data_IF_151036039013
#
_entry.id   IF_151036039013
#
_cell.length_a   1.000
_cell.length_b   1.000
_cell.length_c   1.000
_cell.angle_alpha   90.00
_cell.angle_beta   90.00
_cell.angle_gamma   90.00
#
_symmetry.space_group_name_H-M   'P 1'
#
loop_
_entity.id
_entity.type
_entity.pdbx_description
1 polymer ?
#
# COMPACT_ATOMS: atom_id res chain seq x y z
N UNK A 1 -9.96 11.17 36.99
CA UNK A 1 -9.15 11.02 35.81
C UNK A 1 -8.72 10.03 34.53
N UNK A 2 -9.37 10.03 33.79
CA UNK A 2 -9.30 8.95 32.80
C UNK A 2 -8.68 9.03 31.40
N UNK A 3 -7.38 8.01 32.12
CA UNK A 3 -6.36 7.88 30.94
C UNK A 3 -7.01 8.36 29.18
N UNK A 4 -6.96 8.66 28.67
CA UNK A 4 -6.90 9.33 27.40
C UNK A 4 -5.56 7.97 26.86
N UNK A 5 -6.99 7.59 25.91
CA UNK A 5 -5.87 6.23 25.13
C UNK A 5 -4.87 7.04 23.98
N UNK A 6 -3.94 6.57 24.65
CA UNK A 6 -2.45 6.84 23.93
C UNK A 6 -2.59 6.40 22.67
N UNK A 7 -2.84 7.21 21.66
CA UNK A 7 -2.89 6.53 20.05
C UNK A 7 -1.48 6.25 19.43
N UNK A 8 -1.68 5.09 19.41
CA UNK A 8 -0.22 4.12 18.86
C UNK A 8 -0.36 5.10 17.37
N UNK A 9 0.45 6.07 17.64
CA UNK A 9 0.90 6.96 15.76
C UNK A 9 1.62 5.92 14.88
N UNK A 10 2.30 5.16 15.46
CA UNK A 10 3.38 4.38 14.41
C UNK A 10 3.20 3.11 14.31
N UNK A 11 2.85 2.84 13.23
CA UNK A 11 2.58 1.25 12.39
C UNK A 11 3.70 0.77 12.14
N UNK A 12 3.77 -1.07 12.81
CA UNK A 12 4.82 -1.65 13.49
C UNK A 12 4.44 -3.19 12.64
N UNK A 13 5.54 -3.36 11.80
CA UNK A 13 5.13 -4.46 11.17
C UNK A 13 6.36 -5.79 11.34
N UNK A 14 6.21 -6.78 11.10
CA UNK A 14 7.22 -8.16 10.81
C UNK A 14 6.95 -8.79 9.66
N UNK A 15 8.49 -8.90 8.92
CA UNK A 15 8.61 -9.97 8.13
C UNK A 15 9.33 -10.88 8.67
N UNK A 16 8.59 -12.03 7.96
CA UNK A 16 9.15 -13.11 8.14
C UNK A 16 9.74 -13.42 6.66
N UNK A 17 10.96 -13.60 6.88
CA UNK A 17 12.10 -14.33 5.00
C UNK A 17 12.92 -14.74 5.25
N UNK A 18 13.67 -15.74 5.23
CA UNK A 18 14.38 -16.27 4.87
C UNK A 18 15.86 -15.59 4.04
N UNK A 19 15.43 -15.42 2.89
CA UNK A 19 15.87 -14.94 1.90
C UNK A 19 16.61 -13.84 1.87
N UNK A 20 18.21 -13.86 1.94
CA UNK A 20 18.91 -11.99 2.42
C UNK A 20 18.47 -11.16 1.53
N UNK A 21 18.13 -11.25 0.24
CA UNK A 21 17.95 -10.03 -0.43
C UNK A 21 16.69 -9.39 -0.20
N UNK A 22 15.40 -10.79 -0.81
CA UNK A 22 14.25 -10.04 -0.55
C UNK A 22 13.65 -9.66 1.00
N UNK A 23 14.18 -9.91 2.10
CA UNK A 23 14.01 -9.32 3.30
C UNK A 23 14.58 -8.34 3.10
N UNK A 24 15.79 -7.76 2.87
CA UNK A 24 16.24 -6.24 2.93
C UNK A 24 15.87 -5.49 2.34
N UNK A 25 15.40 -6.18 0.95
CA UNK A 25 14.48 -5.45 -0.17
C UNK A 25 13.35 -4.87 0.37
N UNK A 26 12.20 -5.86 1.39
CA UNK A 26 10.99 -5.63 1.66
C UNK A 26 11.56 -4.72 2.96
N UNK A 27 11.71 -4.57 4.08
CA UNK A 27 12.41 -4.14 5.02
C UNK A 27 12.29 -2.37 4.79
N UNK A 28 13.74 -2.43 3.65
CA UNK A 28 14.19 -1.12 2.88
C UNK A 28 12.70 -0.40 2.62
N UNK A 29 12.36 -1.01 1.75
CA UNK A 29 10.82 -0.13 0.94
C UNK A 29 9.87 0.09 2.04
N UNK A 30 9.56 -0.72 2.86
CA UNK A 30 8.63 -0.43 3.57
C UNK A 30 8.35 0.57 4.95
N UNK A 31 9.85 0.87 5.49
CA UNK A 31 10.61 2.01 5.90
C UNK A 31 10.31 3.18 5.52
N UNK A 32 10.90 3.00 4.21
CA UNK A 32 10.76 4.21 2.95
C UNK A 32 9.66 4.53 2.93
N UNK A 33 8.45 3.85 3.06
CA UNK A 33 6.99 3.96 3.37
C UNK A 33 6.02 4.56 4.65
N UNK A 34 7.16 4.56 5.36
CA UNK A 34 6.76 4.78 6.45
C UNK A 34 6.53 4.32 7.80
N UNK A 35 6.58 2.95 7.59
CA UNK A 35 6.61 2.23 8.62
C UNK A 35 7.67 1.37 9.77
N UNK A 36 7.31 1.21 10.79
CA UNK A 36 8.34 0.49 12.15
C UNK A 36 8.53 -0.99 11.26
N UNK A 37 9.69 -1.49 11.16
CA UNK A 37 9.94 -3.11 10.07
C UNK A 37 10.62 -3.88 11.12
N UNK A 38 10.33 -4.80 11.65
CA UNK A 38 11.61 -5.81 12.27
C UNK A 38 11.30 -6.92 11.20
N UNK A 39 12.33 -7.37 11.12
CA UNK A 39 13.11 -8.44 9.94
C UNK A 39 13.12 -10.24 10.23
N UNK A 40 12.68 -11.16 10.95
CA UNK A 40 13.13 -12.28 11.01
C UNK A 40 13.29 -12.42 9.77
N UNK A 41 14.44 -13.44 9.69
CA UNK A 41 15.27 -14.31 9.11
C UNK A 41 14.79 -15.71 9.11
N UNK A 42 14.02 -16.65 9.90
CA UNK A 42 13.40 -18.10 10.44
C UNK A 42 12.27 -17.86 11.35
N UNK A 43 11.93 -18.74 10.82
CA UNK A 43 10.22 -19.72 11.13
C UNK A 43 10.24 -19.38 12.79
N UNK A 44 11.29 -19.61 13.35
CA UNK A 44 11.22 -19.91 14.65
C UNK A 44 11.44 -18.19 15.56
N UNK A 45 12.47 -17.26 15.06
CA UNK A 45 12.50 -16.33 15.25
C UNK A 45 11.36 -15.03 15.01
N UNK A 46 10.76 -15.53 13.92
CA UNK A 46 9.59 -14.94 13.56
C UNK A 46 7.98 -15.28 14.33
N UNK A 47 8.11 -16.54 14.60
CA UNK A 47 7.04 -17.15 15.66
C UNK A 47 7.57 -16.15 16.72
N UNK A 48 8.75 -16.18 17.32
CA UNK A 48 9.06 -15.73 18.86
C UNK A 48 8.42 -14.17 18.60
N UNK A 49 8.99 -13.23 17.77
CA UNK A 49 8.49 -11.96 18.06
C UNK A 49 6.71 -12.01 17.44
N UNK A 50 6.53 -12.90 16.83
CA UNK A 50 4.99 -12.83 16.63
C UNK A 50 4.01 -12.93 17.61
N UNK A 51 4.32 -13.94 18.69
CA UNK A 51 4.06 -14.18 19.44
C UNK A 51 4.58 -13.21 21.10
N UNK A 52 5.54 -12.68 21.21
CA UNK A 52 6.11 -12.10 22.57
C UNK A 52 5.42 -10.28 21.86
N UNK A 53 5.79 -10.01 21.37
CA UNK A 53 5.97 -8.91 20.09
C UNK A 53 3.65 -8.14 19.67
N UNK A 54 3.62 -6.95 19.92
CA UNK A 54 2.42 -6.70 18.85
C UNK A 54 2.73 -5.92 18.18
N UNK A 55 2.46 -6.45 16.72
CA UNK A 55 2.32 -5.70 15.04
C UNK A 55 1.25 -5.92 14.67
N UNK A 56 0.97 -4.88 13.94
CA UNK A 56 -0.17 -4.44 12.87
C UNK A 56 -0.43 -5.30 11.83
N UNK A 57 0.44 -5.70 11.26
CA UNK A 57 0.45 -6.43 10.10
C UNK A 57 1.84 -7.53 10.32
N UNK A 58 1.52 -8.86 9.76
CA UNK A 58 2.49 -9.93 9.73
C UNK A 58 2.92 -10.00 8.00
N UNK A 59 3.75 -9.78 7.45
CA UNK A 59 4.34 -10.13 6.05
C UNK A 59 5.12 -11.91 6.20
N UNK A 60 4.41 -12.81 6.00
CA UNK A 60 5.21 -14.13 6.32
C UNK A 60 5.21 -15.14 4.75
N UNK A 61 6.57 -15.53 5.10
CA UNK A 61 6.96 -16.48 4.25
C UNK A 61 6.01 -18.34 4.39
N UNK A 62 5.77 -18.45 3.82
CA UNK A 62 5.27 -20.26 3.88
C UNK A 62 6.57 -20.99 3.80
N UNK A 63 7.47 -20.51 2.83
CA UNK A 63 8.92 -21.64 2.63
C UNK A 63 10.10 -21.38 3.75
N UNK A 64 9.73 -21.03 4.95
CA UNK A 64 10.95 -20.84 6.02
C UNK A 64 12.01 -22.16 6.23
N UNK A 65 13.03 -22.45 6.52
CA UNK A 65 13.69 -23.65 6.55
C UNK A 65 13.36 -24.13 7.75
N UNK A 66 13.18 -23.81 9.18
CA UNK A 66 12.74 -24.61 10.09
C UNK A 66 11.31 -24.79 10.45
N UNK A 67 10.40 -23.88 10.59
CA UNK A 67 9.20 -24.29 10.63
C UNK A 67 8.34 -23.19 9.60
N UNK A 68 6.77 -24.16 9.05
CA UNK A 68 6.71 -23.67 7.65
C UNK A 68 5.63 -22.44 8.24
N UNK A 69 5.15 -21.64 8.04
CA UNK A 69 4.65 -20.30 7.85
C UNK A 69 3.09 -20.59 8.07
N UNK A 70 2.13 -21.75 7.46
CA UNK A 70 1.18 -22.13 7.72
C UNK A 70 1.12 -22.49 9.42
N UNK A 71 2.13 -23.33 10.07
CA UNK A 71 2.40 -23.20 11.43
C UNK A 71 2.19 -22.15 12.45
N UNK A 72 2.71 -21.42 11.85
CA UNK A 72 2.72 -20.21 12.42
C UNK A 72 1.44 -18.82 12.64
N UNK A 73 0.91 -19.06 11.68
CA UNK A 73 -0.19 -18.50 11.68
C UNK A 73 -1.10 -19.46 12.10
N UNK A 74 -1.16 -20.93 12.02
CA UNK A 74 -1.99 -21.73 13.36
C UNK A 74 -1.93 -21.82 14.19
N UNK A 75 -0.66 -21.26 14.87
CA UNK A 75 -0.05 -20.96 16.29
C UNK A 75 -0.87 -19.80 16.55
N UNK A 76 -0.89 -18.77 16.19
CA UNK A 76 -1.32 -17.44 16.45
C UNK A 76 -2.89 -17.47 16.40
N UNK A 77 -3.48 -18.00 15.58
CA UNK A 77 -4.72 -18.04 16.11
C UNK A 77 -4.94 -19.14 16.76
N UNK A 78 -4.70 -20.28 17.51
CA UNK A 78 -5.09 -21.23 18.40
C UNK A 78 -4.76 -20.08 19.65
N UNK A 79 -4.04 -19.30 19.80
CA UNK A 79 -3.96 -18.44 20.74
C UNK A 79 -4.37 -16.69 21.30
N UNK A 80 -5.38 -16.92 20.12
CA UNK A 80 -6.88 -15.81 20.16
C UNK A 80 -5.92 -14.54 19.51
N UNK A 81 -4.58 -14.54 19.03
CA UNK A 81 -4.04 -12.96 17.86
C UNK A 81 -4.35 -13.53 16.80
N UNK A 82 -5.20 -12.38 16.98
CA UNK A 82 -6.24 -11.87 15.63
C UNK A 82 -5.52 -10.56 14.70
N UNK A 83 -4.06 -10.41 14.76
CA UNK A 83 -2.84 -9.63 14.06
C UNK A 83 -3.08 -10.05 12.76
N UNK A 84 -3.38 -9.36 11.70
CA UNK A 84 -3.77 -9.51 10.30
C UNK A 84 -2.26 -10.07 9.86
N UNK A 85 -2.53 -11.25 8.80
CA UNK A 85 -1.43 -12.03 8.04
C UNK A 85 -1.02 -11.88 6.54
N UNK A 86 -0.37 -11.66 5.79
CA UNK A 86 -0.13 -11.18 4.79
C UNK A 86 0.93 -12.53 4.20
N UNK A 87 0.61 -13.83 3.57
CA UNK A 87 1.63 -14.59 2.56
C UNK A 87 2.41 -13.53 1.75
N UNK A 88 3.68 -14.37 1.71
CA UNK A 88 4.57 -13.81 0.43
C UNK A 88 5.34 -14.84 0.01
N UNK A 89 5.05 -15.63 -0.90
CA UNK A 89 5.50 -16.77 -0.94
C UNK A 89 5.45 -16.87 -2.51
N UNK A 90 6.51 -18.06 -2.95
CA UNK A 90 6.92 -18.46 -4.51
C UNK A 90 5.54 -19.93 -4.49
N UNK A 91 4.43 -20.28 -3.73
CA UNK A 91 3.75 -21.26 -3.90
C UNK A 91 2.40 -20.29 -4.73
N UNK A 92 2.28 -20.85 -5.67
CA UNK A 92 1.48 -20.19 -6.78
C UNK A 92 0.28 -20.74 -7.05
N UNK A 93 -0.11 -22.35 -6.71
CA UNK A 93 -1.02 -23.27 -6.91
C UNK A 93 -2.16 -22.20 -5.95
N UNK A 94 -3.33 -22.56 -6.97
CA UNK A 94 -4.66 -22.59 -6.34
C UNK A 94 -5.07 -22.90 -5.04
N UNK A 95 -4.25 -24.20 -4.61
CA UNK A 95 -4.71 -24.72 -3.59
C UNK A 95 -3.72 -24.90 -2.48
N UNK A 96 -2.72 -24.26 -2.62
CA UNK A 96 -2.10 -23.43 -1.37
C UNK A 96 -2.47 -22.32 -1.22
N UNK A 97 -3.56 -21.57 -2.21
CA UNK A 97 -3.77 -20.06 -1.76
C UNK A 97 -4.98 -20.40 -0.98
N UNK A 98 -6.18 -20.78 -1.22
CA UNK A 98 -7.00 -21.53 -0.85
C UNK A 98 -6.82 -21.98 1.17
N UNK A 99 -5.44 -22.98 1.04
CA UNK A 99 -5.53 -23.28 2.31
C UNK A 99 -4.82 -22.19 3.18
N UNK A 100 -4.15 -21.10 2.47
CA UNK A 100 -3.73 -20.49 3.09
C UNK A 100 -4.91 -19.54 3.83
N UNK A 101 -5.91 -19.17 3.25
CA UNK A 101 -7.36 -18.41 3.78
C UNK A 101 -7.87 -18.86 4.66
N UNK A 102 -8.20 -20.38 4.44
CA UNK A 102 -8.38 -21.43 5.34
C UNK A 102 -8.04 -20.85 6.48
N UNK A 103 -6.62 -21.18 6.76
CA UNK A 103 -6.17 -21.14 8.15
C UNK A 103 -6.13 -19.61 8.95
N UNK A 104 -6.83 -18.70 8.15
CA UNK A 104 -7.13 -17.30 9.00
C UNK A 104 -6.14 -16.88 8.03
N UNK A 105 -5.70 -16.17 6.95
CA UNK A 105 -4.22 -15.33 6.50
C UNK A 105 -5.57 -14.80 6.15
N UNK A 106 -5.09 -13.34 5.85
CA UNK A 106 -6.18 -11.95 5.72
C UNK A 106 -5.54 -12.10 4.05
N UNK A 107 -4.53 -12.27 3.26
CA UNK A 107 -4.12 -11.92 2.23
C UNK A 107 -3.08 -13.07 1.89
N UNK A 108 -3.08 -13.07 0.36
CA UNK A 108 -1.95 -13.85 -0.09
C UNK A 108 -0.82 -13.27 -1.50
N UNK A 109 0.26 -13.11 -1.81
CA UNK A 109 0.88 -12.46 -2.65
C UNK A 109 2.05 -13.65 -2.99
N UNK A 110 2.07 -13.72 -4.53
CA UNK A 110 2.84 -14.88 -4.95
C UNK A 110 4.41 -13.97 -5.65
N UNK A 111 5.33 -14.94 -5.20
CA UNK A 111 6.57 -14.23 -6.11
C UNK A 111 6.85 -14.49 -6.85
N UNK A 112 7.46 -14.02 -7.91
CA UNK A 112 8.15 -12.71 -7.44
C UNK A 112 6.74 -11.80 -8.07
N UNK A 113 6.68 -10.17 -7.21
CA UNK A 113 5.69 -9.65 -7.38
C UNK A 113 6.48 -8.13 -7.67
N UNK A 114 5.37 -6.87 -7.85
CA UNK A 114 5.71 -5.79 -7.66
C UNK A 114 5.60 -5.00 -6.21
N UNK A 115 6.32 -4.44 -5.90
CA UNK A 115 6.34 -3.54 -4.80
C UNK A 115 5.24 -2.67 -4.66
N UNK A 116 4.86 -2.58 -5.79
CA UNK A 116 3.76 -1.30 -5.58
C UNK A 116 2.17 -1.92 -5.08
N UNK A 117 2.40 -3.21 -5.80
CA UNK A 117 1.70 -4.51 -5.52
C UNK A 117 1.22 -4.71 -3.82
N UNK A 118 2.27 -4.94 -3.58
CA UNK A 118 2.53 -5.43 -2.37
C UNK A 118 2.38 -4.34 -1.07
N UNK A 119 2.72 -2.83 -1.22
CA UNK A 119 2.58 -1.98 -0.61
C UNK A 119 0.79 -1.33 -0.90
N UNK A 120 -0.06 -1.49 -1.26
CA UNK A 120 -1.35 -1.08 -1.86
C UNK A 120 -1.81 -2.85 -0.68
N UNK A 121 -1.47 -3.69 -0.97
CA UNK A 121 -1.90 -4.70 -0.09
C UNK A 121 -1.90 -4.90 1.91
N UNK A 122 -0.90 -4.27 2.02
CA UNK A 122 -0.23 -4.21 3.14
C UNK A 122 -0.97 -2.99 3.66
N UNK A 123 -1.37 -1.52 2.85
CA UNK A 123 -2.56 -0.81 3.48
C UNK A 123 -3.69 -1.01 3.64
N UNK A 124 -4.42 -1.92 2.52
CA UNK A 124 -5.39 -2.44 2.48
C UNK A 124 -5.55 -3.11 4.16
N UNK A 125 -5.22 -3.96 4.01
CA UNK A 125 -4.65 -4.94 5.61
C UNK A 125 -4.58 -4.26 6.59
N UNK A 126 -4.15 -3.23 6.89
CA UNK A 126 -4.03 -2.41 8.12
C UNK A 126 -5.10 -1.52 8.12
N UNK A 127 -6.05 -1.33 7.11
CA UNK A 127 -7.21 -0.13 7.31
C UNK A 127 -8.40 -1.24 7.64
N UNK A 128 -8.41 -2.65 7.37
CA UNK A 128 -9.18 -3.52 8.35
C UNK A 128 -9.31 -3.95 10.29
N UNK A 129 -7.81 -3.96 10.20
CA UNK A 129 -7.52 -3.84 11.49
C UNK A 129 -7.73 -2.78 12.57
N UNK A 130 -7.87 -1.49 12.11
CA UNK A 130 -8.05 -0.53 12.72
C UNK A 130 -9.32 0.15 11.55
N UNK A 131 -10.51 0.12 12.97
CA UNK A 131 -11.76 1.12 12.60
C UNK A 131 -12.23 1.49 13.57
N UNK A 132 -11.92 2.78 13.59
CA UNK A 132 -13.56 3.57 13.02
C UNK A 132 -12.85 3.91 11.74
N UNK A 133 -13.73 4.43 10.85
CA UNK A 133 -14.58 4.86 9.44
C UNK A 133 -13.57 6.25 9.95
N UNK A 134 -12.28 6.10 9.58
CA UNK A 134 -11.74 7.19 8.96
C UNK A 134 -12.43 7.41 7.21
N UNK A 135 -13.00 8.07 6.78
CA UNK A 135 -13.65 8.36 5.57
C UNK A 135 -12.20 7.96 4.53
N UNK A 136 -12.54 6.73 4.09
CA UNK A 136 -10.97 6.10 2.80
C UNK A 136 -11.46 7.56 1.52
N UNK A 137 -12.01 8.55 1.95
CA UNK A 137 -12.60 9.52 0.88
C UNK A 137 -11.26 10.27 0.88
N UNK A 138 -10.63 10.69 -0.01
CA UNK A 138 -9.69 11.50 -0.32
C UNK A 138 -10.34 12.58 -1.32
N UNK A 139 -10.39 14.13 -0.50
CA UNK A 139 -10.76 15.14 -1.06
C UNK A 139 -9.86 16.20 -1.36
N UNK A 140 -10.63 16.74 -2.54
CA UNK A 140 -9.74 18.36 -3.20
C UNK A 140 -11.14 18.66 -3.88
N UNK A 141 -11.16 20.06 -3.40
CA UNK A 141 -12.60 20.59 -3.81
C UNK A 141 -13.89 19.42 -4.05
N UNK A 142 -14.04 19.53 -5.67
CA UNK A 142 -15.20 18.69 -5.62
C UNK A 142 -14.96 17.37 -5.71
N UNK A 143 -13.41 16.72 -5.89
CA UNK A 143 -13.24 15.46 -6.25
C UNK A 143 -12.96 14.39 -5.20
N UNK A 144 -13.48 13.51 -5.38
CA UNK A 144 -13.72 12.60 -3.99
C UNK A 144 -12.92 11.13 -4.59
N UNK A 145 -12.41 10.61 -3.80
CA UNK A 145 -11.20 9.03 -4.06
C UNK A 145 -11.62 8.44 -2.96
N UNK A 146 -12.81 7.62 -3.42
CA UNK A 146 -12.81 6.06 -1.99
C UNK A 146 -11.53 5.07 -2.71
N UNK A 147 -10.63 4.76 -1.86
CA UNK A 147 -9.48 4.23 -1.77
C UNK A 147 -9.68 2.78 -1.76
N UNK A 148 -10.74 2.59 -0.76
CA UNK A 148 -11.27 1.15 -0.12
C UNK A 148 -12.17 0.33 -1.96
N UNK A 149 -12.55 1.00 -2.51
CA UNK A 149 -13.47 0.88 -3.80
C UNK A 149 -13.12 0.80 -4.68
N UNK A 150 -11.70 1.59 -4.70
CA UNK A 150 -11.19 1.93 -6.01
C UNK A 150 -12.06 3.18 -6.91
N UNK A 151 -12.28 4.19 -6.42
CA UNK A 151 -13.26 4.86 -7.37
C UNK A 151 -13.05 6.46 -7.05
N UNK A 152 -13.42 7.39 -8.21
CA UNK A 152 -13.40 8.71 -8.66
C UNK A 152 -14.48 9.03 -8.43
N UNK A 153 -15.06 10.38 -8.01
CA UNK A 153 -16.04 10.76 -8.52
C UNK A 153 -15.54 12.53 -8.51
N UNK A 154 -16.03 13.22 -8.94
CA UNK A 154 -15.89 14.71 -9.52
C UNK A 154 -17.33 15.29 -9.69
N UNK A 155 -17.60 16.49 -9.17
CA UNK A 155 -18.70 16.84 -8.82
C UNK A 155 -20.03 16.04 -8.48
N UNK A 156 -19.76 15.21 -7.81
CA UNK A 156 -20.18 13.86 -8.14
C UNK A 156 -21.10 12.72 -9.16
N UNK A 157 -19.90 13.28 -10.14
CA UNK A 157 -20.14 12.39 -11.43
C UNK A 157 -19.09 10.82 -11.59
N UNK A 158 -19.26 9.90 -11.06
CA UNK A 158 -18.66 9.26 -11.06
C UNK A 158 -17.25 8.90 -12.67
N UNK A 159 -16.01 8.78 -12.43
CA UNK A 159 -14.82 9.10 -13.45
C UNK A 159 -14.67 7.50 -13.34
N UNK A 160 -14.27 6.98 -14.94
CA UNK A 160 -13.89 5.85 -15.07
C UNK A 160 -12.03 6.26 -15.30
N UNK A 161 -11.59 5.54 -14.20
CA UNK A 161 -9.98 5.34 -14.39
C UNK A 161 -9.57 3.92 -14.68
N UNK A 162 -8.03 3.61 -15.23
CA UNK A 162 -7.52 2.39 -15.27
C UNK A 162 -7.37 2.84 -14.10
N UNK A 163 -6.35 1.35 -13.63
CA UNK A 163 -5.51 0.92 -12.50
C UNK A 163 -4.37 1.75 -12.27
N UNK A 164 -4.04 2.25 -13.76
CA UNK A 164 -2.96 3.33 -13.58
C UNK A 164 -3.01 4.86 -13.56
N UNK A 165 -4.58 5.08 -14.01
CA UNK A 165 -4.65 6.55 -13.62
C UNK A 165 -5.36 6.63 -12.93
N UNK A 166 -5.90 6.01 -12.03
CA UNK A 166 -6.23 5.78 -10.46
C UNK A 166 -4.76 5.91 -9.76
N UNK A 167 -4.13 5.33 -9.83
CA UNK A 167 -2.28 5.07 -8.52
C UNK A 167 -1.52 6.60 -8.89
N UNK A 168 -2.24 6.76 -10.20
CA UNK A 168 -1.18 8.17 -10.19
C UNK A 168 -2.41 9.35 -9.91
N UNK A 169 -3.87 9.03 -9.66
CA UNK A 169 -4.23 9.97 -9.33
C UNK A 169 -4.36 10.09 -7.41
N UNK A 170 -4.22 8.88 -7.24
CA UNK A 170 -3.74 8.66 -5.36
C UNK A 170 -3.00 9.28 -5.03
N UNK A 171 -1.78 8.84 -6.11
CA UNK A 171 -0.42 9.88 -5.12
C UNK A 171 -0.36 11.10 -5.54
N UNK A 172 -0.72 11.69 -6.48
CA UNK A 172 -1.14 13.37 -6.50
C UNK A 172 -2.32 13.79 -5.56
N UNK A 173 -3.00 12.97 -5.00
CA UNK A 173 -3.96 13.27 -3.78
C UNK A 173 -3.63 13.52 -2.73
N UNK A 174 -2.92 11.99 -2.28
CA UNK A 174 -2.00 12.27 -1.44
C UNK A 174 -1.09 13.11 -1.01
N UNK A 175 -0.49 13.70 -1.76
CA UNK A 175 0.76 14.95 -1.84
C UNK A 175 0.24 16.00 -2.47
N UNK A 176 -1.23 16.23 -1.91
CA UNK A 176 -1.72 17.55 -2.53
C UNK A 176 -0.57 18.72 -1.64
N UNK A 177 -0.52 19.43 -2.76
CA UNK A 177 0.44 21.04 -2.77
C UNK A 177 2.01 20.45 -2.67
N UNK A 178 2.03 19.64 -2.51
CA UNK A 178 3.68 18.86 -3.09
C UNK A 178 3.82 19.01 -4.70
N UNK A 179 5.17 19.46 -4.88
CA UNK A 179 5.78 19.44 -6.56
C UNK A 179 6.23 18.08 -6.52
N UNK A 180 6.02 17.04 -7.41
CA UNK A 180 6.38 15.96 -7.50
C UNK A 180 6.81 15.64 -8.70
N UNK A 181 8.48 15.45 -8.85
CA UNK A 181 9.25 15.49 -9.94
C UNK A 181 8.63 14.01 -10.98
N UNK A 182 8.89 14.14 -12.08
CA UNK A 182 8.45 13.44 -13.17
C UNK A 182 9.27 12.14 -12.89
N UNK A 183 10.16 11.77 -11.94
CA UNK A 183 11.29 11.02 -11.52
C UNK A 183 10.35 9.72 -10.48
N UNK A 184 9.91 10.78 -9.78
CA UNK A 184 9.08 10.47 -8.65
C UNK A 184 7.91 9.56 -9.27
N UNK A 185 7.04 10.19 -10.12
CA UNK A 185 5.57 9.93 -10.80
C UNK A 185 6.20 8.34 -11.20
N UNK A 186 7.49 8.10 -12.48
CA UNK A 186 7.41 7.06 -12.89
C UNK A 186 7.97 6.05 -12.16
N UNK A 187 8.45 5.92 -10.83
CA UNK A 187 9.32 4.94 -10.33
C UNK A 187 7.47 4.31 -9.21
N UNK A 188 7.26 5.49 -8.48
CA UNK A 188 5.85 5.49 -7.65
C UNK A 188 4.68 4.31 -8.30
N UNK A 189 4.68 4.94 -9.78
CA UNK A 189 3.49 4.78 -10.99
C UNK A 189 3.59 3.36 -11.59
N UNK A 190 5.36 3.17 -12.22
CA UNK A 190 5.11 2.44 -13.22
C UNK A 190 6.62 1.88 -13.13
N UNK A 191 6.97 1.77 -11.88
CA UNK A 191 8.42 0.65 -11.50
C UNK A 191 9.77 0.53 -12.23
N UNK A 192 9.85 1.94 -12.91
CA UNK A 192 10.54 2.18 -14.26
C UNK A 192 11.99 2.77 -13.44
N UNK A 193 12.83 1.93 -13.35
CA UNK A 193 14.39 2.79 -13.68
C UNK A 193 14.67 3.71 -14.51
N UNK A 194 15.27 4.63 -14.49
CA UNK A 194 15.15 6.16 -15.00
C UNK A 194 15.61 6.12 -16.42
N UNK A 195 15.45 5.21 -17.40
CA UNK A 195 16.20 4.75 -18.40
C UNK A 195 15.02 4.33 -19.74
N UNK A 196 13.92 5.03 -19.30
CA UNK A 196 12.78 4.11 -20.13
C UNK A 196 11.78 5.10 -20.48
N UNK A 197 11.93 5.85 -21.78
CA UNK A 197 10.39 6.78 -22.63
C UNK A 197 9.55 7.74 -21.51
N UNK A 198 10.47 9.26 -21.34
CA UNK A 198 10.35 10.31 -20.69
C UNK A 198 8.85 10.74 -21.18
N UNK A 199 7.79 10.10 -22.32
CA UNK A 199 6.56 10.56 -22.53
C UNK A 199 5.63 10.15 -21.86
N UNK A 200 5.74 8.84 -21.26
CA UNK A 200 4.60 8.01 -20.67
C UNK A 200 4.03 8.89 -19.48
N UNK A 201 4.65 9.81 -18.81
CA UNK A 201 3.71 10.36 -17.19
C UNK A 201 3.07 11.40 -18.37
N UNK A 202 3.61 12.02 -19.59
CA UNK A 202 3.05 13.07 -19.60
C UNK A 202 1.74 12.59 -20.71
N UNK A 203 1.30 11.83 -21.13
CA UNK A 203 0.34 11.14 -22.11
C UNK A 203 -0.27 10.98 -20.88
N UNK A 204 -0.01 10.13 -19.68
CA UNK A 204 -0.76 9.89 -18.33
C UNK A 204 -1.49 10.89 -17.65
N UNK A 205 -0.78 11.84 -17.62
CA UNK A 205 -1.55 13.17 -16.87
C UNK A 205 -2.32 13.91 -18.01
N UNK A 206 -1.81 14.04 -19.53
CA UNK A 206 -3.09 14.32 -20.10
C UNK A 206 -4.02 13.70 -19.83
N UNK A 207 -3.86 11.85 -20.29
CA UNK A 207 -5.28 11.57 -20.38
C UNK A 207 -6.22 11.82 -18.80
N UNK A 208 -5.61 11.48 -17.85
CA UNK A 208 -6.00 11.85 -16.25
C UNK A 208 -6.82 13.10 -16.34
N UNK A 209 -6.04 14.45 -16.89
CA UNK A 209 -6.95 15.48 -17.40
C UNK A 209 -7.67 15.50 -18.16
N UNK A 210 -7.75 14.98 -19.11
CA UNK A 210 -9.30 14.45 -19.55
C UNK A 210 -10.07 14.23 -19.50
N UNK A 211 -10.15 13.37 -18.48
CA UNK A 211 -10.97 12.83 -17.31
C UNK A 211 -11.91 13.75 -15.92
N UNK A 212 -10.78 14.27 -15.59
CA UNK A 212 -10.93 15.19 -13.95
C UNK A 212 -10.78 16.74 -14.03
N UNK A 213 -10.08 16.92 -14.92
CA UNK A 213 -9.67 18.51 -15.02
C UNK A 213 -10.50 19.33 -16.80
N UNK A 214 -10.31 18.70 -17.52
CA UNK A 214 -10.98 19.43 -18.81
C UNK A 214 -12.22 19.36 -18.50
N UNK A 215 -13.48 18.87 -18.35
CA UNK A 215 -14.81 18.90 -18.35
C UNK A 215 -14.45 19.53 -17.14
N UNK A 216 -14.16 20.15 -16.24
CA UNK A 216 -14.51 20.24 -14.70
C UNK A 216 -14.22 21.67 -14.15
N UNK A 217 -14.63 22.51 -13.64
CA UNK A 217 -13.67 23.83 -12.88
C UNK A 217 -13.85 23.39 -11.42
N UNK A 218 -13.05 23.75 -10.53
CA UNK A 218 -11.60 24.41 -11.51
C UNK A 218 -9.93 23.32 -11.47
N UNK A 219 -9.63 23.12 -12.11
CA UNK A 219 -8.51 22.73 -12.58
C UNK A 219 -7.97 22.48 -11.55
N UNK A 220 -7.35 20.93 -11.21
CA UNK A 220 -6.85 20.75 -9.77
C UNK A 220 -5.13 20.02 -10.29
N UNK A 221 -5.00 19.89 -11.59
CA UNK A 221 -3.61 19.28 -11.52
C UNK A 221 -3.09 20.25 -12.48
N UNK A 222 -1.86 21.04 -11.61
CA UNK A 222 -1.22 22.15 -12.08
C UNK A 222 0.50 21.66 -13.09
N UNK A 223 1.36 21.99 -13.62
CA UNK A 223 2.48 21.93 -14.78
C UNK A 223 2.91 22.68 -13.64
N UNK A 224 4.23 22.02 -12.92
CA UNK A 224 5.62 23.38 -12.57
C UNK A 224 6.85 22.97 -14.03
N UNK A 225 6.46 23.70 -14.52
CA UNK A 225 7.78 23.78 -15.59
C UNK A 225 8.84 23.63 -14.77
N UNK A 226 9.80 22.55 -15.51
CA UNK A 226 10.67 21.79 -15.04
C UNK A 226 11.06 20.88 -13.99
N UNK A 227 10.07 21.26 -13.25
CA UNK A 227 9.82 20.20 -11.66
C UNK A 227 8.85 19.43 -12.09
N UNK A 228 7.90 18.94 -12.44
CA UNK A 228 6.82 18.21 -12.86
C UNK A 228 5.54 18.56 -12.53
N UNK A 229 4.69 17.82 -11.49
CA UNK A 229 3.30 18.33 -11.60
C UNK A 229 3.09 18.10 -9.96
N UNK A 230 1.94 19.26 -9.62
CA UNK A 230 1.32 19.24 -8.12
C UNK A 230 -0.02 19.22 -8.61
N UNK A 231 -1.00 18.33 -7.50
CA UNK A 231 -2.38 18.43 -7.38
C UNK A 231 -2.72 19.49 -5.88
N UNK A 232 -3.64 20.64 -6.28
CA UNK A 232 -3.89 21.86 -5.29
C UNK A 232 -5.17 22.03 -5.33
N UNK A 233 -5.73 22.58 -4.98
CA UNK A 233 -7.26 23.63 -5.15
C UNK A 233 -6.96 24.76 -5.56
N UNK A 234 -7.19 25.42 -6.27
CA UNK A 234 -6.58 27.36 -6.25
C UNK A 234 -7.56 27.36 -4.86
N UNK A 235 -6.32 28.26 -4.81
CA UNK A 235 -6.33 29.44 -3.38
C UNK A 235 -7.83 30.67 -4.04
N UNK A 236 -8.78 30.10 -3.13
CA UNK A 236 -9.50 31.30 -3.28
C UNK A 236 -8.92 32.76 -2.47
N UNK A 237 -9.08 33.86 -4.14
CA UNK A 237 -9.15 34.86 -3.99
C UNK A 237 -10.11 35.45 -2.79
#
# INVERSE_FOLDING_TARGET
MALQPTVRTEVKLLVVEDESKTGEYLKQGLMEAGFMVDLARTGLDGHYLAMTESYDLILLDVMLPDVDGWRIIRSLRETGKLTPVMFVTARDSIEDRVKGLELGADDYLVKPFAFAELLARVRTLLRRGHAPVQSDVLQIADLALDLTRRRATRSGHRISLTSKEFALLELLVRRQGEVLPRSLIASQVWDMNFDSDTNVIEVAIRRLRAKIDDPFEPKLIRTVRGMGYCMEAPDGD
#
